data_IF_215049118035
#
_entry.id   IF_215049118035
#
_cell.length_a   1.000
_cell.length_b   1.000
_cell.length_c   1.000
_cell.angle_alpha   90.00
_cell.angle_beta   90.00
_cell.angle_gamma   90.00
#
_symmetry.space_group_name_H-M   'P 1'
#
loop_
_entity.id
_entity.type
_entity.pdbx_description
1 polymer ?
#
# COMPACT_ATOMS: atom_id res chain seq x y z
N UNK A 1 15.30 -1.57 3.64
CA UNK A 1 15.14 -0.57 4.51
C UNK A 1 13.40 -0.77 4.73
N UNK A 2 12.80 -0.46 5.45
CA UNK A 2 11.45 -0.19 5.98
C UNK A 2 11.17 1.58 6.70
N UNK A 3 10.43 1.76 5.72
CA UNK A 3 9.76 3.82 6.21
C UNK A 3 8.18 3.47 6.62
N UNK A 4 7.65 4.25 7.51
CA UNK A 4 6.74 4.45 8.11
C UNK A 4 6.32 5.52 7.04
N UNK A 5 4.98 5.02 6.56
CA UNK A 5 4.07 5.92 5.55
C UNK A 5 3.02 6.28 6.58
N UNK A 6 2.27 7.94 6.68
CA UNK A 6 1.09 7.89 7.17
C UNK A 6 0.30 8.14 5.98
N UNK A 7 -0.57 7.51 5.65
CA UNK A 7 -1.57 7.88 4.39
C UNK A 7 -3.57 7.87 5.22
N UNK A 8 -3.86 8.91 4.99
CA UNK A 8 -5.45 8.98 5.32
C UNK A 8 -6.38 8.04 4.09
N UNK A 9 -6.95 7.55 4.81
CA UNK A 9 -8.15 6.36 3.88
C UNK A 9 -9.42 6.14 4.62
N UNK A 10 -10.79 6.21 4.33
CA UNK A 10 -11.71 6.30 4.16
C UNK A 10 -11.98 5.02 5.92
N UNK A 11 -13.17 5.51 7.03
CA UNK A 11 -13.75 4.75 7.92
C UNK A 11 -13.53 3.05 7.77
N UNK A 12 -14.43 2.92 6.42
CA UNK A 12 -15.04 1.71 6.24
C UNK A 12 -13.36 0.58 5.51
N UNK A 13 -12.72 1.57 4.82
CA UNK A 13 -11.59 0.57 4.76
C UNK A 13 -10.85 0.35 5.56
N UNK A 14 -10.44 1.26 6.79
CA UNK A 14 -9.53 0.87 8.12
C UNK A 14 -10.28 -0.04 8.71
N UNK A 15 -11.77 -0.38 8.76
CA UNK A 15 -12.21 -0.92 9.69
C UNK A 15 -11.87 -1.99 8.99
N UNK A 16 -12.74 -2.52 7.78
CA UNK A 16 -12.30 -3.15 6.83
C UNK A 16 -11.00 -3.85 7.21
N UNK A 17 -9.71 -2.98 7.03
CA UNK A 17 -8.43 -3.82 6.71
C UNK A 17 -8.30 -4.30 8.41
N UNK A 18 -8.89 -3.79 9.34
CA UNK A 18 -8.51 -4.18 10.79
C UNK A 18 -9.13 -5.82 11.14
N UNK A 19 -10.57 -5.45 10.47
CA UNK A 19 -11.08 -6.67 10.94
C UNK A 19 -10.69 -8.02 9.98
N UNK A 20 -10.09 -7.79 8.73
CA UNK A 20 -10.08 -8.89 7.73
C UNK A 20 -8.70 -9.66 7.49
N UNK A 21 -7.57 -8.24 7.82
CA UNK A 21 -6.25 -8.59 7.77
C UNK A 21 -5.42 -8.62 9.13
N UNK A 22 -6.12 -8.30 10.20
CA UNK A 22 -5.74 -7.60 11.32
C UNK A 22 -4.66 -6.88 11.46
N UNK A 23 -4.45 -6.22 13.14
CA UNK A 23 -3.25 -5.46 13.21
C UNK A 23 -2.18 -5.26 12.91
N UNK A 24 -1.52 -6.61 12.86
CA UNK A 24 -0.19 -6.52 12.45
C UNK A 24 0.40 -6.82 11.27
N UNK A 25 -0.38 -7.40 10.31
CA UNK A 25 -0.33 -7.43 8.83
C UNK A 25 -0.89 -6.66 7.66
N UNK A 26 -1.22 -5.36 8.00
CA UNK A 26 -1.83 -4.15 7.57
C UNK A 26 -0.75 -3.59 6.41
N UNK A 27 0.37 -3.45 7.48
CA UNK A 27 1.80 -2.82 6.72
C UNK A 27 2.01 -3.89 5.42
N UNK A 28 2.48 -4.71 5.58
CA UNK A 28 2.50 -5.78 4.79
C UNK A 28 1.69 -5.81 3.22
N UNK A 29 0.31 -6.13 3.62
CA UNK A 29 -0.64 -6.40 2.68
C UNK A 29 -0.83 -4.97 2.05
N UNK A 30 -0.95 -3.93 2.37
CA UNK A 30 -0.61 -2.44 1.91
C UNK A 30 0.56 -2.59 0.61
N UNK A 31 2.13 -2.84 1.81
CA UNK A 31 3.06 -2.81 0.56
C UNK A 31 3.06 -3.79 -0.37
N UNK A 32 2.60 -5.49 -0.32
CA UNK A 32 2.41 -6.12 -1.03
C UNK A 32 1.56 -5.62 -2.22
N UNK A 33 0.27 -4.84 -1.89
CA UNK A 33 -0.33 -4.31 -2.95
C UNK A 33 0.09 -3.40 -4.03
N UNK A 34 0.55 -2.42 -3.50
CA UNK A 34 1.34 -0.92 -4.19
C UNK A 34 2.64 -0.92 -4.50
N UNK A 35 3.07 -2.06 -4.12
CA UNK A 35 4.64 -2.58 -4.87
C UNK A 35 4.59 -2.86 -6.00
N UNK A 36 3.68 -3.62 -6.73
CA UNK A 36 3.73 -3.81 -7.97
C UNK A 36 3.08 -2.41 -8.95
N UNK A 37 2.68 -1.55 -7.96
CA UNK A 37 1.77 -0.22 -8.86
C UNK A 37 3.19 0.89 -8.74
N UNK A 38 3.89 0.83 -8.11
CA UNK A 38 5.01 1.79 -7.83
C UNK A 38 6.24 1.49 -7.75
N UNK A 39 6.74 0.10 -8.04
CA UNK A 39 8.36 -0.56 -8.53
C UNK A 39 7.95 -1.00 -9.89
N UNK A 40 7.06 -1.55 -10.51
CA UNK A 40 6.86 -2.20 -12.23
C UNK A 40 6.49 -1.08 -12.43
N UNK A 41 5.25 0.18 -11.91
CA UNK A 41 5.51 1.31 -13.22
C UNK A 41 6.34 1.94 -13.28
N UNK A 42 7.03 2.30 -12.52
CA UNK A 42 8.31 3.19 -12.70
C UNK A 42 9.26 2.78 -14.29
N UNK A 43 9.04 1.71 -14.19
CA UNK A 43 9.67 1.12 -15.70
C UNK A 43 8.98 1.92 -17.04
N UNK A 44 7.48 2.16 -16.86
CA UNK A 44 6.54 2.51 -17.86
C UNK A 44 6.78 3.88 -17.55
N UNK A 45 6.15 4.25 -16.16
CA UNK A 45 6.45 5.86 -15.89
C UNK A 45 7.89 7.36 -16.32
N UNK A 46 8.55 6.21 -16.19
CA UNK A 46 10.25 6.60 -16.49
C UNK A 46 10.12 6.98 -18.10
N UNK A 47 9.49 6.90 -18.81
CA UNK A 47 8.88 6.90 -20.47
C UNK A 47 8.11 7.76 -20.39
N UNK A 48 6.91 8.49 -20.05
CA UNK A 48 6.31 8.75 -19.83
C UNK A 48 6.86 10.20 -19.78
N UNK A 49 7.36 10.51 -21.01
CA UNK A 49 7.69 12.15 -21.01
C UNK A 49 6.75 13.03 -20.99
#
# INVERSE_FOLDING_TARGET
MQKKLTITVHEEVYAGLHKVIGPRKISRFIEDLVRPHVVKARLESAYKR
#
